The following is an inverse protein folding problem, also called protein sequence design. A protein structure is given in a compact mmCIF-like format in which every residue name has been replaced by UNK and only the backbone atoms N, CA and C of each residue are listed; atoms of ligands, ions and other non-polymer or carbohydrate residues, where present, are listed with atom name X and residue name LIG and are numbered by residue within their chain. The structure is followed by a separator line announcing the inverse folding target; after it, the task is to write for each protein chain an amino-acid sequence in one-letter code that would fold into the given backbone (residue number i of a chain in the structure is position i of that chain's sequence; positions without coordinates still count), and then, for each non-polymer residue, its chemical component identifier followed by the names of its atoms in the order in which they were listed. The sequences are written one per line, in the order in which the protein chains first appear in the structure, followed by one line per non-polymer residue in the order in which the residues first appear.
data_IF_159267460345
#
_entry.id   IF_159267460345
#
_cell.length_a   1.000
_cell.length_b   1.000
_cell.length_c   1.000
_cell.angle_alpha   90.00
_cell.angle_beta   90.00
_cell.angle_gamma   90.00
#
_symmetry.space_group_name_H-M   'P 1'
#
loop_
_entity.id
_entity.type
_entity.pdbx_description
1 polymer ?
#
# COMPACT_ATOMS: atom_id res chain seq x y z
N UNK A 1 -9.79 -13.46 -17.42
CA UNK A 1 -8.15 -13.39 -17.57
C UNK A 1 -7.87 -14.50 -16.59
N UNK A 2 -6.88 -15.50 -16.38
CA UNK A 2 -6.08 -16.32 -15.95
C UNK A 2 -5.18 -16.45 -14.92
N UNK A 3 -4.35 -16.88 -13.98
CA UNK A 3 -3.39 -16.13 -12.89
C UNK A 3 -2.39 -16.14 -13.44
N UNK A 4 -2.15 -17.21 -14.75
CA UNK A 4 -1.20 -17.27 -15.12
C UNK A 4 -0.39 -15.57 -15.71
N UNK A 5 -1.52 -15.13 -16.02
CA UNK A 5 -1.03 -13.86 -16.89
C UNK A 5 -1.22 -12.22 -16.43
N UNK A 6 -1.04 -12.76 -15.28
CA UNK A 6 -1.01 -11.88 -13.93
C UNK A 6 0.51 -11.91 -13.19
N UNK A 7 1.02 -13.33 -12.66
CA UNK A 7 1.92 -13.37 -12.28
C UNK A 7 3.13 -13.55 -12.87
N UNK A 8 4.21 -12.41 -12.21
CA UNK A 8 5.26 -11.88 -13.37
C UNK A 8 6.16 -12.25 -13.93
N UNK A 9 6.91 -13.88 -13.18
CA UNK A 9 7.70 -14.98 -13.75
C UNK A 9 7.16 -15.77 -13.95
N UNK A 10 6.03 -15.72 -14.81
CA UNK A 10 5.27 -16.64 -14.84
C UNK A 10 5.88 -17.82 -16.26
N UNK A 11 6.52 -17.47 -17.31
CA UNK A 11 7.31 -17.65 -18.36
C UNK A 11 8.92 -18.45 -17.75
N UNK A 12 9.10 -17.73 -16.65
CA UNK A 12 10.38 -18.34 -15.72
C UNK A 12 9.97 -19.75 -15.25
N UNK A 13 8.78 -19.84 -14.68
CA UNK A 13 8.97 -21.30 -14.13
C UNK A 13 8.62 -22.55 -14.88
N UNK A 14 8.73 -23.31 -14.03
CA UNK A 14 9.16 -24.91 -14.94
C UNK A 14 7.11 -25.12 -14.86
N UNK A 15 7.01 -26.56 -15.98
CA UNK A 15 5.35 -26.46 -16.27
C UNK A 15 4.98 -27.06 -14.18
N UNK A 16 5.91 -27.97 -13.98
CA UNK A 16 5.31 -28.52 -12.33
C UNK A 16 4.94 -27.28 -11.17
N UNK A 17 6.11 -26.09 -11.26
CA UNK A 17 5.45 -25.08 -10.61
C UNK A 17 4.50 -24.51 -11.18
N UNK A 18 4.51 -24.05 -12.32
CA UNK A 18 3.40 -23.62 -12.94
C UNK A 18 1.60 -24.60 -12.04
N UNK A 19 1.79 -25.63 -12.98
CA UNK A 19 0.63 -26.66 -12.07
C UNK A 19 0.74 -26.49 -10.53
N UNK A 20 1.71 -26.30 -9.72
CA UNK A 20 1.27 -26.30 -7.99
C UNK A 20 0.73 -24.64 -8.05
N UNK A 21 1.03 -23.89 -8.48
CA UNK A 21 0.43 -21.97 -8.42
C UNK A 21 -0.54 -22.42 -9.07
N UNK A 22 -1.05 -22.94 -10.28
CA UNK A 22 -2.35 -22.69 -10.87
C UNK A 22 -3.40 -23.76 -9.75
N UNK A 23 -3.22 -24.67 -9.09
CA UNK A 23 -3.73 -25.25 -8.13
C UNK A 23 -4.54 -24.44 -6.87
N UNK A 24 -3.46 -24.06 -6.30
CA UNK A 24 -3.05 -23.49 -5.12
C UNK A 24 -3.46 -22.08 -5.01
N UNK A 25 -3.61 -21.12 -5.93
CA UNK A 25 -4.07 -19.59 -6.25
C UNK A 25 -5.31 -19.75 -6.17
N UNK A 26 -5.68 -19.12 -4.84
CA UNK A 26 -7.10 -18.89 -5.18
C UNK A 26 -7.80 -17.57 -5.06
N UNK A 27 -8.83 -17.24 -5.77
CA UNK A 27 -9.37 -16.23 -6.04
C UNK A 27 -9.87 -15.54 -4.85
N UNK A 28 -10.19 -14.60 -4.36
CA UNK A 28 -11.01 -13.89 -3.15
C UNK A 28 -11.17 -12.66 -3.23
N UNK A 29 -12.52 -12.39 -3.15
CA UNK A 29 -13.02 -11.02 -3.18
C UNK A 29 -13.31 -10.43 -1.97
N UNK A 30 -13.15 -9.38 -1.80
CA UNK A 30 -13.11 -8.81 -0.15
C UNK A 30 -13.85 -6.97 -0.68
N UNK A 31 -14.60 -6.68 0.27
CA UNK A 31 -15.24 -5.25 0.36
C UNK A 31 -13.61 -4.06 0.64
N UNK A 32 -14.36 -2.75 0.40
CA UNK A 32 -13.48 -1.72 0.86
C UNK A 32 -13.66 -2.14 2.58
N UNK A 33 -12.65 -1.61 3.72
CA UNK A 33 -12.48 -1.15 4.81
C UNK A 33 -11.95 -3.07 5.62
N UNK A 34 -12.16 -4.00 4.37
CA UNK A 34 -12.01 -5.13 5.04
C UNK A 34 -10.22 -5.38 5.33
N UNK A 35 -9.84 -5.64 6.26
CA UNK A 35 -8.68 -5.97 7.00
C UNK A 35 -8.46 -7.40 6.65
N UNK A 36 -7.54 -7.65 5.79
CA UNK A 36 -7.25 -8.86 4.97
C UNK A 36 -5.50 -9.69 5.72
N UNK A 37 -5.31 -8.90 6.80
CA UNK A 37 -4.34 -9.36 7.47
C UNK A 37 -3.87 -7.80 8.60
N UNK A 38 -3.70 -8.66 9.66
CA UNK A 38 -2.69 -8.08 10.81
C UNK A 38 -2.04 -8.93 11.52
N UNK A 39 -0.57 -8.41 12.06
CA UNK A 39 0.02 -8.82 12.77
C UNK A 39 -0.42 -10.04 13.74
N UNK A 40 -1.67 -10.18 14.06
CA UNK A 40 -2.27 -11.05 15.33
C UNK A 40 -2.68 -12.08 14.14
N UNK A 41 -2.88 -11.64 13.21
CA UNK A 41 -3.54 -13.25 12.51
C UNK A 41 -2.78 -14.05 11.76
N UNK A 42 -3.65 -15.44 11.95
CA UNK A 42 -2.95 -16.27 11.21
C UNK A 42 -2.16 -15.91 9.64
N UNK A 43 -1.03 -16.48 9.02
CA UNK A 43 -0.41 -16.07 7.83
C UNK A 43 -2.05 -16.10 6.42
N UNK A 44 -2.28 -15.23 6.10
CA UNK A 44 -3.18 -14.64 4.57
C UNK A 44 -2.56 -15.65 3.84
N UNK A 45 -1.15 -15.86 3.79
CA UNK A 45 -0.08 -15.87 2.27
C UNK A 45 -0.09 -15.39 1.06
N UNK A 46 0.83 -15.38 0.15
CA UNK A 46 1.16 -14.33 -0.64
C UNK A 46 -0.14 -13.76 -1.15
N UNK A 47 -0.42 -12.76 -1.64
CA UNK A 47 -1.07 -11.72 -2.01
C UNK A 47 -0.60 -11.28 -3.56
N UNK A 48 -1.48 -11.92 -5.15
CA UNK A 48 -1.45 -10.67 -6.23
C UNK A 48 -2.98 -10.16 -6.85
N UNK A 49 -2.94 -9.05 -6.52
CA UNK A 49 -3.95 -7.80 -6.77
C UNK A 49 -3.95 -8.13 -8.54
N UNK A 50 -5.37 -8.31 -8.21
CA UNK A 50 -6.01 -8.24 -9.70
C UNK A 50 -7.00 -7.34 -10.46
N UNK A 51 -7.12 -6.67 -9.44
CA UNK A 51 -7.87 -5.08 -9.60
C UNK A 51 -8.19 -5.20 -8.51
N UNK A 52 -8.53 -3.35 -8.13
CA UNK A 52 -8.92 -2.50 -6.92
C UNK A 52 -6.92 -1.87 -6.41
N UNK A 53 -7.56 -2.07 -4.78
CA UNK A 53 -6.31 -1.26 -3.83
C UNK A 53 -5.82 -1.57 -2.71
N UNK A 54 -5.43 -1.87 -2.37
CA UNK A 54 -5.33 -2.74 -0.98
C UNK A 54 -4.04 -1.29 -0.38
N UNK A 55 -3.87 -1.61 1.16
CA UNK A 55 -3.01 -0.21 1.64
C UNK A 55 -1.90 -1.25 2.88
N UNK A 56 -0.71 -0.99 3.01
CA UNK A 56 -0.27 -1.38 3.95
C UNK A 56 0.23 -0.43 4.63
N UNK A 57 -0.32 -0.91 6.26
CA UNK A 57 0.41 0.13 7.68
C UNK A 57 0.65 -0.33 8.56
N UNK A 58 1.48 0.18 9.66
CA UNK A 58 1.55 -0.04 10.44
C UNK A 58 0.89 0.71 11.92
N UNK A 59 0.64 0.36 12.63
CA UNK A 59 0.01 0.75 14.22
C UNK A 59 0.63 1.29 15.40
N UNK A 60 0.78 2.42 15.79
CA UNK A 60 1.18 2.45 17.14
C UNK A 60 0.32 2.16 18.30
N UNK A 61 1.28 1.88 19.60
CA UNK A 61 -0.47 1.84 20.81
C UNK A 61 -0.99 2.49 20.93
N UNK A 62 -0.91 3.40 20.80
CA UNK A 62 -1.82 4.79 21.14
C UNK A 62 -2.80 4.54 19.33
N UNK A 63 -2.87 3.93 18.54
CA UNK A 63 -3.76 3.52 17.97
C UNK A 63 -3.32 4.48 16.58
N UNK A 64 -2.49 5.14 16.12
CA UNK A 64 -2.04 6.09 15.24
C UNK A 64 -1.56 4.95 14.09
N UNK A 65 -2.38 4.98 12.83
CA UNK A 65 -2.03 4.87 11.33
C UNK A 65 -0.61 5.37 11.06
N UNK A 66 0.42 4.80 10.49
CA UNK A 66 1.34 5.32 9.11
C UNK A 66 0.94 4.38 8.14
N UNK A 67 0.74 4.75 6.62
CA UNK A 67 0.96 4.14 5.59
C UNK A 67 2.37 3.89 5.09
N UNK A 68 2.61 2.58 4.80
CA UNK A 68 4.25 2.14 4.07
C UNK A 68 3.85 2.37 2.63
N UNK A 69 2.85 1.79 2.36
CA UNK A 69 2.70 1.72 1.04
C UNK A 69 1.61 1.23 0.50
N UNK A 70 1.29 1.46 -1.16
CA UNK A 70 -0.36 0.86 -1.93
C UNK A 70 0.24 -0.04 -2.25
N UNK A 71 -0.88 -0.89 -2.97
CA UNK A 71 -1.03 -2.43 -4.04
C UNK A 71 -1.95 -1.76 -4.62
N UNK A 72 -1.85 -1.86 -6.05
CA UNK A 72 -2.54 -1.79 -7.19
C UNK A 72 -2.42 -2.98 -7.48
N UNK A 73 -3.22 -2.94 -8.96
CA UNK A 73 -3.05 -4.12 -9.76
C UNK A 73 -2.14 -4.55 -10.35
N UNK A 74 -1.55 -6.10 -10.30
CA UNK A 74 0.11 -6.69 -10.89
C UNK A 74 0.79 -6.63 -9.47
N UNK A 75 -0.06 -5.98 -8.42
CA UNK A 75 0.89 -5.58 -7.35
C UNK A 75 1.27 -7.10 -6.26
N UNK A 76 2.48 -7.47 -5.62
CA UNK A 76 2.33 -8.53 -4.75
C UNK A 76 2.63 -7.98 -3.41
N UNK A 77 1.77 -8.57 -2.62
CA UNK A 77 1.88 -8.33 -1.01
C UNK A 77 2.90 -9.79 -0.56
N UNK A 78 3.79 -9.86 0.27
CA UNK A 78 4.88 -10.55 0.76
C UNK A 78 4.17 -10.28 1.91
N UNK A 79 4.24 -9.19 2.92
CA UNK A 79 3.89 -9.31 4.15
C UNK A 79 2.58 -9.83 4.97
N UNK A 80 1.98 -10.17 3.86
CA UNK A 80 0.42 -11.39 4.54
C UNK A 80 1.16 -12.36 4.23
N UNK A 81 2.41 -12.45 3.74
CA UNK A 81 2.80 -14.14 4.64
C UNK A 81 4.20 -13.99 5.25
N UNK A 82 4.03 -13.19 6.01
CA UNK A 82 5.51 -12.57 6.53
C UNK A 82 5.94 -13.95 7.84
N UNK A 83 4.74 -14.76 8.09
CA UNK A 83 5.20 -16.19 8.82
C UNK A 83 6.39 -16.89 8.06
N UNK A 84 6.73 -17.01 6.43
CA UNK A 84 8.11 -17.17 6.25
C UNK A 84 9.50 -17.03 6.42
N UNK A 85 9.12 -15.38 6.87
CA UNK A 85 10.20 -15.29 6.95
C UNK A 85 10.52 -14.51 8.62
N UNK A 86 11.30 -15.43 9.41
CA UNK A 86 11.69 -15.51 10.53
C UNK A 86 12.29 -14.08 11.09
N UNK A 87 12.73 -13.53 10.27
CA UNK A 87 13.54 -12.03 10.54
C UNK A 87 12.19 -11.08 10.78
N UNK A 88 11.10 -11.29 10.42
CA UNK A 88 10.46 -10.05 10.52
C UNK A 88 9.83 -10.05 11.89
N UNK A 89 9.86 -8.57 12.21
CA UNK A 89 9.73 -8.68 14.02
C UNK A 89 8.82 -7.14 13.93
N UNK A 90 7.66 -7.00 12.82
CA UNK A 90 7.17 -5.75 13.04
C UNK A 90 5.88 -6.09 12.67
N UNK A 91 4.55 -5.68 12.97
CA UNK A 91 3.33 -6.18 12.21
C UNK A 91 2.85 -5.19 11.83
N UNK A 92 2.31 -6.11 10.42
CA UNK A 92 1.58 -4.72 9.31
C UNK A 92 0.31 -5.20 9.09
N UNK A 93 -0.16 -4.45 9.39
CA UNK A 93 -1.64 -4.51 8.33
C UNK A 93 -2.03 -4.13 7.20
N UNK A 94 -2.39 -5.20 6.36
CA UNK A 94 -3.08 -4.88 4.91
C UNK A 94 -4.37 -4.69 4.69
N UNK A 95 -4.91 -4.07 4.23
CA UNK A 95 -6.65 -3.73 4.39
C UNK A 95 -6.69 -3.25 3.18
N UNK A 96 -8.29 -3.23 2.33
CA UNK A 96 -8.53 -2.91 1.27
C UNK A 96 -9.13 -1.32 0.92
N UNK A 97 -8.80 -0.90 0.50
CA UNK A 97 -8.80 0.82 0.23
C UNK A 97 -9.70 1.03 -0.75
N UNK A 98 -10.61 0.07 -1.61
CA UNK A 98 -11.09 -0.44 -2.63
C UNK A 98 -12.19 -1.65 -3.10
N UNK A 99 -13.27 -2.04 -3.22
CA UNK A 99 -13.13 -3.29 -3.32
C UNK A 99 -12.10 -3.98 -4.20
N UNK A 100 -11.63 -4.84 -3.74
CA UNK A 100 -10.38 -5.69 -4.62
C UNK A 100 -10.80 -6.92 -4.52
N UNK A 101 -10.27 -7.44 -6.12
CA UNK A 101 -10.41 -8.69 -6.35
C UNK A 101 -8.74 -9.52 -6.28
N UNK A 102 -8.10 -10.30 -5.72
CA UNK A 102 -6.73 -10.66 -5.37
C UNK A 102 -6.69 -12.27 -5.66
N UNK A 103 -5.63 -13.11 -5.98
CA UNK A 103 -5.19 -14.25 -6.16
C UNK A 103 -4.53 -14.50 -4.58
N UNK A 104 -4.74 -15.31 -3.97
CA UNK A 104 -4.37 -15.80 -2.03
C UNK A 104 -3.44 -16.89 -2.79
N UNK A 105 -2.09 -17.18 -2.68
CA UNK A 105 -1.52 -18.34 -2.30
C UNK A 105 -0.67 -18.84 -1.34
N UNK A 106 -1.50 -19.79 -0.37
CA UNK A 106 -0.99 -20.24 0.91
C UNK A 106 0.12 -20.26 1.33
N UNK A 107 1.14 -19.22 2.28
CA UNK A 107 2.13 -19.32 2.65
C UNK A 107 3.36 -20.67 2.51
N UNK A 108 2.87 -21.76 2.78
CA UNK A 108 3.39 -23.43 2.64
C UNK A 108 3.94 -23.64 1.31
N UNK A 109 2.73 -23.30 0.47
CA UNK A 109 3.04 -23.78 -0.95
C UNK A 109 3.92 -22.75 -1.57
N UNK A 110 4.08 -20.91 -1.09
CA UNK A 110 4.99 -20.38 -1.72
C UNK A 110 6.49 -20.72 -1.08
N UNK A 111 6.65 -21.06 -0.27
CA UNK A 111 7.57 -21.12 0.50
C UNK A 111 8.38 -22.50 -0.03
N UNK A 112 7.49 -23.72 -0.24
CA UNK A 112 7.91 -24.79 -0.78
C UNK A 112 8.98 -24.56 -2.09
N UNK A 113 7.88 -23.67 -3.15
CA UNK A 113 8.54 -23.08 -4.80
C UNK A 113 9.75 -22.58 -4.04
N UNK A 114 9.56 -21.67 -3.43
CA UNK A 114 10.57 -20.78 -3.28
C UNK A 114 12.14 -21.40 -3.18
N UNK A 115 11.96 -22.34 -2.15
CA UNK A 115 13.35 -23.48 -1.43
C UNK A 115 13.69 -24.22 -2.57
N UNK A 116 12.58 -24.63 -3.67
CA UNK A 116 13.34 -25.63 -4.49
C UNK A 116 13.66 -24.20 -6.14
N UNK A 117 13.47 -23.28 -6.19
CA UNK A 117 13.44 -22.52 -7.17
C UNK A 117 14.28 -21.13 -6.91
N UNK A 118 15.66 -20.94 -7.48
CA UNK A 118 16.20 -19.89 -7.31
C UNK A 118 15.22 -18.71 -8.18
N UNK A 119 14.68 -18.99 -9.39
CA UNK A 119 14.46 -18.03 -9.59
C UNK A 119 13.08 -17.20 -8.96
N UNK A 120 11.91 -18.09 -8.58
CA UNK A 120 10.87 -17.69 -7.52
C UNK A 120 11.82 -16.85 -6.24
N UNK A 121 12.97 -17.38 -5.58
CA UNK A 121 13.79 -17.23 -4.66
C UNK A 121 14.58 -15.37 -5.00
N UNK A 122 15.22 -15.52 -6.22
CA UNK A 122 15.43 -14.11 -6.82
C UNK A 122 14.41 -13.31 -6.88
N UNK A 123 13.19 -13.46 -7.54
CA UNK A 123 12.08 -12.79 -7.55
C UNK A 123 11.70 -12.42 -6.20
N UNK A 124 11.54 -12.92 -5.19
CA UNK A 124 11.26 -12.92 -3.67
C UNK A 124 11.59 -11.33 -3.29
N UNK A 125 13.35 -12.18 -3.56
CA UNK A 125 14.49 -10.68 -2.85
C UNK A 125 14.01 -9.43 -3.41
N UNK A 126 13.76 -9.34 -5.04
CA UNK A 126 13.69 -8.07 -5.66
C UNK A 126 12.20 -7.07 -4.80
N UNK A 127 11.37 -8.19 -4.59
CA UNK A 127 9.78 -7.67 -4.20
C UNK A 127 10.36 -7.00 -2.86
N UNK A 128 11.12 -7.83 -1.75
CA UNK A 128 11.77 -7.42 -0.78
C UNK A 128 12.55 -5.91 -0.42
N UNK A 129 13.48 -6.14 -1.72
CA UNK A 129 14.31 -4.87 -1.59
C UNK A 129 13.70 -3.82 -2.29
N UNK A 130 12.48 -4.11 -3.36
CA UNK A 130 11.84 -2.27 -3.56
C UNK A 130 10.74 -2.15 -2.14
N UNK A 131 10.15 -2.93 -1.61
CA UNK A 131 9.41 -2.93 -0.16
C UNK A 131 10.26 -1.87 0.82
N UNK A 132 11.46 -1.70 1.10
CA UNK A 132 12.96 -1.63 1.61
C UNK A 132 13.11 -0.66 1.29
N UNK A 133 13.04 -0.43 0.27
CA UNK A 133 13.72 1.09 -0.39
C UNK A 133 12.58 2.00 -0.93
N UNK A 134 11.32 1.33 -0.36
CA UNK A 134 9.77 2.27 -0.20
C UNK A 134 9.55 3.02 1.53
N UNK A 135 9.82 1.94 2.07
CA UNK A 135 9.94 2.22 3.52
C UNK A 135 11.37 3.23 3.96
N UNK A 136 12.47 3.10 3.28
CA UNK A 136 13.25 4.02 4.04
C UNK A 136 13.14 5.39 2.76
N UNK A 137 12.54 5.15 1.74
CA UNK A 137 12.14 6.79 1.44
C UNK A 137 11.26 7.24 2.03
N UNK A 138 10.25 6.21 2.59
CA UNK A 138 9.37 6.93 3.61
C UNK A 138 9.87 7.76 5.09
N UNK A 139 10.62 6.74 5.74
CA UNK A 139 11.50 7.58 7.00
C UNK A 139 12.25 8.52 6.16
N UNK A 140 12.57 8.60 5.13
CA UNK A 140 13.65 10.49 4.83
C UNK A 140 12.62 11.23 4.50
N UNK A 141 11.08 11.33 4.23
CA UNK A 141 10.12 11.98 3.75
C UNK A 141 9.82 12.32 5.46
N UNK A 142 9.77 11.43 6.47
CA UNK A 142 9.61 11.79 7.61
C UNK A 142 10.33 12.46 8.59
N UNK A 143 11.49 11.90 7.99
CA UNK A 143 12.73 12.90 9.35
C UNK A 143 13.17 14.01 8.28
N UNK A 144 13.18 14.31 7.07
CA UNK A 144 13.74 15.45 6.54
C UNK A 144 12.72 16.37 5.98
N UNK A 145 11.50 16.48 5.89
CA UNK A 145 10.26 17.18 5.41
C UNK A 145 9.29 17.49 5.98
N UNK A 146 9.28 18.71 6.29
CA UNK A 146 8.37 19.29 7.03
C UNK A 146 6.62 18.51 6.81
N UNK A 147 5.36 18.82 7.56
CA UNK A 147 4.64 18.22 7.77
C UNK A 147 3.56 18.75 6.47
N UNK A 148 3.90 20.28 6.44
CA UNK A 148 2.88 21.26 4.93
C UNK A 148 3.63 20.40 3.89
N UNK A 149 5.17 20.18 3.28
CA UNK A 149 5.71 19.33 2.41
C UNK A 149 5.05 18.58 2.03
N UNK A 150 5.25 17.32 3.24
CA UNK A 150 4.27 15.70 3.15
C UNK A 150 2.65 15.75 2.50
N UNK A 151 2.09 17.02 3.57
CA UNK A 151 0.76 16.98 2.99
C UNK A 151 0.64 17.65 1.45
N UNK A 152 1.30 18.77 1.25
CA UNK A 152 1.00 19.02 -0.55
C UNK A 152 1.51 17.65 -1.30
N UNK A 153 2.46 17.29 -1.19
CA UNK A 153 2.73 15.58 -1.99
C UNK A 153 1.48 14.64 -1.96
N UNK A 154 1.05 14.41 -0.71
CA UNK A 154 -0.10 13.52 -0.48
C UNK A 154 -1.24 13.74 -1.31
N UNK A 155 -1.37 15.38 -1.41
CA UNK A 155 -2.84 15.90 -1.99
C UNK A 155 -2.41 15.84 -3.43
N UNK A 156 -1.73 15.73 -4.05
CA UNK A 156 -0.89 15.72 -5.55
C UNK A 156 -0.92 14.26 -5.98
N UNK A 157 -0.22 13.80 -5.14
CA UNK A 157 -0.50 12.10 -5.42
C UNK A 157 -2.30 11.34 -5.43
N UNK A 158 -2.63 11.96 -4.24
CA UNK A 158 -4.37 11.16 -4.27
C UNK A 158 -4.91 11.75 -5.72
N UNK A 159 -4.80 13.25 -6.39
CA UNK A 159 -5.69 13.72 -7.19
C UNK A 159 -4.80 12.89 -8.21
N UNK A 160 -3.56 12.65 -8.39
CA UNK A 160 -3.35 11.55 -9.85
C UNK A 160 -3.44 10.23 -9.48
N UNK A 161 -3.94 9.53 -8.64
CA UNK A 161 -4.83 8.33 -8.54
C UNK A 161 -5.94 8.54 -8.92
N UNK A 162 -6.50 9.18 -8.55
CA UNK A 162 -8.16 9.68 -8.63
C UNK A 162 -8.54 10.10 -9.83
N UNK A 163 -7.05 10.80 -10.64
CA UNK A 163 -7.76 11.16 -12.05
C UNK A 163 -9.06 12.61 -11.80
N UNK A 164 -8.89 12.94 -10.72
CA UNK A 164 -9.50 14.60 -10.38
C UNK A 164 -8.49 15.30 -9.37
N UNK A 165 -9.12 16.45 -9.36
CA UNK A 165 -8.64 17.40 -8.10
C UNK A 165 -9.67 17.82 -6.96
N UNK A 166 -10.53 16.70 -7.16
CA UNK A 166 -12.02 16.96 -5.84
C UNK A 166 -11.82 15.40 -5.11
N UNK A 167 -10.81 15.78 -3.92
CA UNK A 167 -10.57 14.61 -3.24
C UNK A 167 -11.96 14.09 -2.50
N UNK A 168 -12.57 13.41 -2.50
CA UNK A 168 -13.69 12.95 -1.17
C UNK A 168 -12.93 12.08 -0.41
N UNK A 169 -12.09 12.84 0.49
CA UNK A 169 -11.31 12.22 1.96
C UNK A 169 -11.64 12.82 2.96
N UNK A 170 -11.29 12.16 3.78
CA UNK A 170 -11.69 12.93 5.85
C UNK A 170 -10.07 13.27 5.64
N UNK A 171 -10.20 14.36 7.00
CA UNK A 171 -8.81 14.43 7.75
C UNK A 171 -8.75 13.20 8.50
N UNK A 172 -9.19 12.39 9.05
CA UNK A 172 -9.28 11.32 9.84
C UNK A 172 -8.52 10.88 8.91
N UNK A 173 -9.28 10.27 7.88
CA UNK A 173 -8.60 9.35 6.44
C UNK A 173 -6.77 9.92 6.35
N UNK A 174 -6.76 11.07 6.11
CA UNK A 174 -5.62 12.18 6.03
C UNK A 174 -4.74 11.74 7.04
N UNK A 175 -4.78 11.91 8.05
CA UNK A 175 -3.88 11.44 9.20
C UNK A 175 -3.31 10.55 9.73
N UNK A 176 -4.20 9.21 9.44
CA UNK A 176 -3.73 7.72 8.87
C UNK A 176 -3.09 7.60 8.00
N UNK A 177 -2.79 7.86 6.95
CA UNK A 177 -1.79 8.02 6.07
C UNK A 177 -0.51 8.36 6.50
N UNK A 178 -0.78 10.02 6.85
CA UNK A 178 0.49 10.55 7.18
C UNK A 178 1.33 10.23 8.92
N UNK A 179 0.63 9.44 9.10
CA UNK A 179 1.20 9.32 10.87
C UNK A 179 0.96 10.42 11.75
N UNK A 180 -0.21 10.93 11.56
CA UNK A 180 -0.61 12.46 12.48
C UNK A 180 -1.60 12.09 13.10
N UNK A 181 -2.30 13.32 14.02
CA UNK A 181 -3.16 13.43 14.40
C UNK A 181 -4.28 14.48 13.77
N UNK A 182 -5.58 14.06 13.52
CA UNK A 182 -6.45 14.60 13.09
C UNK A 182 -6.23 16.29 12.81
N UNK A 183 -6.10 16.96 14.29
CA UNK A 183 -5.93 18.59 14.20
C UNK A 183 -5.01 19.25 13.82
N UNK A 184 -3.92 18.25 13.73
CA UNK A 184 -2.60 18.83 12.62
C UNK A 184 -3.31 18.69 11.71
N UNK A 185 -3.47 17.70 10.80
CA UNK A 185 -3.94 18.03 8.80
C UNK A 185 -5.35 19.04 9.24
N UNK A 186 -5.98 19.35 9.91
CA UNK A 186 -7.00 19.98 9.80
C UNK A 186 -6.77 21.52 9.85
N UNK A 187 -5.67 22.17 10.99
CA UNK A 187 -4.65 23.35 10.89
C UNK A 187 -4.28 23.35 9.57
N UNK A 188 -3.38 22.44 8.98
CA UNK A 188 -2.76 22.51 7.70
C UNK A 188 -3.38 22.89 6.65
N UNK A 189 -4.39 21.92 6.65
CA UNK A 189 -5.58 21.93 5.49
C UNK A 189 -6.10 23.59 5.33
N UNK A 190 -6.75 24.32 6.52
CA UNK A 190 -6.85 25.41 6.67
C UNK A 190 -5.88 26.49 5.95
N UNK A 191 -4.55 26.58 6.62
CA UNK A 191 -3.13 27.07 6.00
C UNK A 191 -3.78 27.33 4.44
N UNK A 192 -3.35 26.24 3.98
CA UNK A 192 -3.75 25.87 2.88
C UNK A 192 -4.91 26.53 2.07
N UNK A 193 -5.78 26.15 2.51
CA UNK A 193 -7.01 27.23 2.25
C UNK A 193 -6.76 28.49 2.00
N UNK A 194 -6.32 29.45 3.17
CA UNK A 194 -6.04 30.81 3.77
C UNK A 194 -5.23 31.00 2.21
N UNK A 195 -4.01 30.07 1.64
CA UNK A 195 -3.84 30.56 1.01
C UNK A 195 -3.95 30.49 -0.67
N UNK A 196 -4.80 29.62 -0.65
CA UNK A 196 -5.52 29.82 -1.62
C UNK A 196 -5.39 28.21 -2.49
N UNK A 197 -4.70 27.30 -1.86
CA UNK A 197 -4.01 26.16 -2.68
C UNK A 197 -4.84 25.18 -2.76
N UNK A 198 -6.17 25.22 -1.43
CA UNK A 198 -7.22 23.91 -1.40
C UNK A 198 -8.38 24.83 -1.01
N UNK A 199 -9.81 24.37 -1.11
CA UNK A 199 -11.24 24.35 -0.69
C UNK A 199 -11.65 23.55 -0.26
N UNK A 200 -12.02 23.58 0.96
CA UNK A 200 -12.69 22.45 1.98
C UNK A 200 -13.55 22.64 1.93
N UNK A 201 -14.93 21.03 1.81
CA UNK A 201 -15.87 21.05 2.59
C UNK A 201 -16.31 20.05 2.61
N UNK A 202 -17.49 19.68 3.54
CA UNK A 202 -17.30 18.60 4.46
C UNK A 202 -17.12 17.00 3.23
N UNK A 203 -16.38 16.57 3.62
CA UNK A 203 -15.41 15.63 3.49
C UNK A 203 -14.74 15.60 2.06
N UNK A 204 -14.88 16.64 2.01
CA UNK A 204 -13.59 17.08 0.46
C UNK A 204 -13.02 17.69 0.68
N UNK A 205 -11.31 17.81 0.00
CA UNK A 205 -10.28 18.56 -0.24
C UNK A 205 -10.50 18.48 -1.76
N UNK A 206 -10.67 20.24 -2.40
CA UNK A 206 -10.13 20.33 -3.89
C UNK A 206 -9.49 20.99 -3.38
N UNK A 207 -8.15 20.74 -4.96
CA UNK A 207 -7.07 21.24 -4.81
C UNK A 207 -7.16 21.84 -6.06
N UNK A 208 -7.39 23.72 -5.98
CA UNK A 208 -7.34 24.68 -6.28
C UNK A 208 -6.37 24.85 -7.01
N UNK A 209 -5.06 25.04 -6.30
CA UNK A 209 -3.88 25.56 -6.76
C UNK A 209 -2.87 24.15 -7.09
N UNK A 210 -2.93 23.17 -7.84
CA UNK A 210 -1.53 22.18 -7.91
C UNK A 210 -0.28 22.96 -8.14
N UNK A 211 0.02 24.15 -9.20
CA UNK A 211 1.41 24.56 -8.86
C UNK A 211 1.82 25.01 -7.90
N UNK A 212 1.13 25.43 -7.04
CA UNK A 212 1.52 26.05 -5.39
C UNK A 212 1.94 24.95 -4.63
N UNK A 213 0.93 23.94 -4.58
CA UNK A 213 1.04 22.90 -3.93
C UNK A 213 2.50 22.00 -4.46
N UNK A 214 2.89 22.34 -5.71
CA UNK A 214 4.19 21.63 -5.97
C UNK A 214 5.48 22.21 -5.75
N UNK A 215 5.37 23.54 -5.78
CA UNK A 215 6.46 24.52 -5.59
C UNK A 215 6.75 24.26 -3.91
N UNK A 216 6.00 24.73 -3.06
CA UNK A 216 5.70 23.89 -1.71
C UNK A 216 6.75 22.21 -1.58
N UNK A 217 6.31 21.50 -2.02
CA UNK A 217 6.69 19.95 -2.06
C UNK A 217 8.14 20.35 -2.23
N UNK A 218 8.45 21.12 -2.84
CA UNK A 218 10.03 20.98 -3.69
C UNK A 218 10.85 22.03 -3.02
N UNK A 219 10.55 22.97 -2.46
CA UNK A 219 11.05 23.83 -1.63
C UNK A 219 12.11 23.42 -0.41
#
# INVERSE_FOLDING_TARGET
MDFSSYFPIWNKLTPTQQQILERNAVLRKVDKGTVIHNGTMECTGLLLVRNGQLRAYILSDEGREISLYRLFDRDICLFSASCMMNSIQFEITIEAQKDTTMWVISADTYQHIMKESAVVANFTNEIMATRFSEVMWLMEQIMWKSFDKRLAGFLLEECSLEGTNILKITHETIAGHMGTAREVVTRMLRYFQNEGMVKLTRGTVEVTDEAALEELQNA
#
